data_IF_534284964612
#
_entry.id   IF_534284964612
#
_cell.length_a   1.000
_cell.length_b   1.000
_cell.length_c   1.000
_cell.angle_alpha   90.00
_cell.angle_beta   90.00
_cell.angle_gamma   90.00
#
_symmetry.space_group_name_H-M   'P 1'
#
loop_
_entity.id
_entity.type
_entity.pdbx_description
1 polymer ?
#
# COMPACT_ATOMS: atom_id res chain seq x y z
N UNK A 1 -12.78 -1.31 27.01
CA UNK A 1 -11.90 -1.25 26.17
C UNK A 1 -11.54 -0.63 25.15
N UNK A 2 -9.87 0.26 25.43
CA UNK A 2 -9.46 1.47 24.32
C UNK A 2 -9.37 0.80 22.98
N UNK A 3 -9.77 1.62 22.47
CA UNK A 3 -9.36 1.82 21.09
C UNK A 3 -8.23 1.56 20.42
N UNK A 4 -7.26 0.46 20.21
CA UNK A 4 -6.10 0.72 19.65
C UNK A 4 -5.51 2.01 18.85
N UNK A 5 -4.71 3.26 18.98
CA UNK A 5 -4.71 4.13 17.87
C UNK A 5 -3.51 3.81 17.37
N UNK A 6 -4.00 3.62 15.83
CA UNK A 6 -3.07 2.99 14.81
C UNK A 6 -2.28 4.55 14.24
N UNK A 7 -0.68 4.04 13.93
CA UNK A 7 0.23 5.48 13.39
C UNK A 7 0.54 5.11 12.22
N UNK A 8 0.93 5.41 10.93
CA UNK A 8 1.79 5.46 10.12
C UNK A 8 3.21 5.86 10.54
N UNK A 9 3.88 4.62 10.20
CA UNK A 9 5.20 5.35 10.41
C UNK A 9 6.05 4.43 9.10
N UNK A 10 6.84 5.16 8.11
CA UNK A 10 7.41 4.73 7.14
C UNK A 10 6.47 4.46 6.27
N UNK A 11 5.36 4.35 5.76
CA UNK A 11 4.48 4.03 5.53
C UNK A 11 3.87 2.09 6.08
N UNK A 12 4.27 1.93 6.92
CA UNK A 12 3.41 0.90 7.71
C UNK A 12 3.15 1.26 9.03
N UNK A 13 1.65 0.25 9.33
CA UNK A 13 0.75 0.81 10.48
C UNK A 13 0.83 0.08 11.63
N UNK A 14 1.50 1.26 12.59
CA UNK A 14 2.34 0.45 13.77
C UNK A 14 0.76 0.41 14.97
N UNK A 15 0.63 0.02 16.17
CA UNK A 15 0.23 0.28 17.31
C UNK A 15 0.70 1.08 18.22
N UNK A 16 0.04 2.32 18.61
CA UNK A 16 0.95 3.29 19.34
C UNK A 16 1.16 2.32 20.63
N UNK A 17 0.88 1.74 21.15
CA UNK A 17 1.00 0.98 22.33
C UNK A 17 2.18 0.20 22.72
N UNK A 18 2.54 -0.51 21.68
CA UNK A 18 3.48 -1.31 21.37
C UNK A 18 4.37 -0.57 20.59
N UNK A 19 4.71 0.07 20.22
CA UNK A 19 5.73 1.51 19.71
C UNK A 19 6.21 2.08 20.90
N UNK A 20 5.59 2.65 21.81
CA UNK A 20 5.91 3.10 23.35
C UNK A 20 6.24 2.27 23.79
N UNK A 21 6.22 0.94 24.38
CA UNK A 21 6.44 0.10 24.86
C UNK A 21 8.17 -0.17 24.21
N UNK A 22 7.87 -0.42 22.82
CA UNK A 22 9.08 -0.59 22.25
C UNK A 22 10.35 0.41 22.50
N UNK A 23 10.08 1.51 22.48
CA UNK A 23 11.35 3.07 23.28
C UNK A 23 11.29 2.72 24.44
N UNK A 24 10.62 2.33 25.31
CA UNK A 24 10.83 2.19 26.61
C UNK A 24 11.92 1.14 26.81
N UNK A 25 11.76 0.19 26.52
CA UNK A 25 12.40 -1.34 26.69
C UNK A 25 14.11 -0.67 25.91
N UNK A 26 14.06 -0.06 24.74
CA UNK A 26 15.14 0.10 24.09
C UNK A 26 16.12 1.04 24.85
N UNK A 27 15.01 2.31 25.58
CA UNK A 27 15.85 3.02 26.46
C UNK A 27 16.37 2.36 27.43
N UNK A 28 15.64 1.56 28.50
CA UNK A 28 15.74 1.05 29.57
C UNK A 28 17.41 0.27 29.17
N UNK A 29 17.01 -0.91 28.16
CA UNK A 29 18.45 -1.80 28.04
C UNK A 29 19.85 -0.99 28.01
N UNK A 30 19.60 0.26 27.01
CA UNK A 30 20.38 1.08 26.56
C UNK A 30 21.29 2.05 27.57
N UNK A 31 20.54 2.14 28.55
CA UNK A 31 20.87 3.13 29.83
C UNK A 31 21.68 1.74 30.79
N UNK A 32 20.69 0.72 30.68
CA UNK A 32 21.06 -0.11 31.59
C UNK A 32 22.72 -1.18 31.28
N UNK A 33 23.03 -0.94 29.82
CA UNK A 33 24.10 -1.73 29.89
C UNK A 33 25.13 -0.53 29.58
N UNK A 34 25.10 0.52 28.86
CA UNK A 34 26.43 1.66 29.28
C UNK A 34 26.60 1.57 30.83
N UNK A 35 25.34 1.64 31.87
CA UNK A 35 25.89 2.07 33.36
C UNK A 35 26.61 0.43 33.78
N UNK A 36 26.06 -0.28 33.39
CA UNK A 36 26.48 -1.82 33.91
C UNK A 36 28.05 -1.74 33.19
N UNK A 37 28.56 -1.76 31.94
CA UNK A 37 30.13 -1.79 31.10
C UNK A 37 30.64 -0.51 32.34
N UNK A 38 29.94 0.85 32.60
CA UNK A 38 30.78 1.72 32.95
C UNK A 38 31.19 1.39 34.67
N UNK A 39 30.63 0.90 35.45
CA UNK A 39 30.86 0.34 36.30
C UNK A 39 31.69 -1.09 36.42
N UNK A 40 31.28 -1.74 35.84
CA UNK A 40 32.85 -2.57 35.63
C UNK A 40 33.87 -2.55 34.94
N UNK A 41 33.71 -1.19 33.85
CA UNK A 41 35.07 -1.02 33.13
C UNK A 41 36.18 -0.04 34.08
N UNK A 42 35.15 0.58 34.88
CA UNK A 42 36.01 1.45 35.76
C UNK A 42 36.50 0.79 37.17
N UNK A 43 36.36 -0.18 37.41
CA UNK A 43 36.91 -1.30 38.23
C UNK A 43 38.25 -1.83 37.07
N UNK A 44 38.50 -1.87 36.23
CA UNK A 44 39.49 -3.15 35.36
C UNK A 44 40.36 -1.98 34.63
N UNK A 45 40.28 -0.84 33.92
CA UNK A 45 40.86 0.05 33.28
C UNK A 45 41.41 1.50 33.94
N UNK A 46 42.71 1.49 33.83
CA UNK A 46 43.24 2.31 34.68
C UNK A 46 42.99 3.82 34.46
N UNK A 47 42.71 4.14 32.98
CA UNK A 47 41.66 5.58 32.81
C UNK A 47 40.74 5.73 32.76
N UNK A 48 39.92 6.42 33.23
CA UNK A 48 38.70 6.76 33.43
C UNK A 48 38.52 7.00 31.85
N UNK A 49 38.83 7.78 31.17
CA UNK A 49 38.39 8.17 30.01
C UNK A 49 38.07 7.10 28.60
N UNK A 50 38.68 6.07 28.66
CA UNK A 50 39.03 5.23 28.16
C UNK A 50 37.79 4.17 28.27
N UNK A 51 37.43 3.75 29.69
CA UNK A 51 36.76 3.45 30.38
C UNK A 51 35.00 3.72 29.61
N UNK A 52 35.02 5.34 30.35
CA UNK A 52 34.06 5.84 29.39
C UNK A 52 33.84 5.61 28.11
N UNK A 53 34.52 5.62 27.03
CA UNK A 53 34.56 5.50 25.80
C UNK A 53 34.31 3.81 25.56
N UNK A 54 34.55 2.84 26.24
CA UNK A 54 34.39 1.87 26.12
C UNK A 54 32.73 1.71 26.66
N UNK A 55 31.91 2.39 27.29
CA UNK A 55 31.03 1.80 28.16
C UNK A 55 30.03 2.51 27.08
N UNK A 56 30.19 3.70 26.36
CA UNK A 56 29.71 4.39 25.02
C UNK A 56 29.49 3.15 24.13
N UNK A 57 30.21 2.21 23.36
CA UNK A 57 30.34 1.75 22.54
C UNK A 57 29.94 0.09 23.05
N UNK A 58 29.46 -0.10 24.28
CA UNK A 58 28.56 -0.81 24.77
C UNK A 58 27.56 -0.92 25.10
N UNK A 59 26.70 0.73 25.28
CA UNK A 59 25.18 1.36 25.45
C UNK A 59 24.80 1.10 23.39
N UNK A 60 25.65 1.24 22.68
CA UNK A 60 25.54 1.09 21.27
C UNK A 60 25.12 -0.67 21.39
N UNK A 61 26.06 -1.41 21.54
CA UNK A 61 25.56 -2.60 21.41
C UNK A 61 24.46 -3.12 22.16
N UNK A 62 24.17 -2.50 23.40
CA UNK A 62 22.68 -2.80 24.11
C UNK A 62 21.82 -1.98 23.12
N UNK A 63 21.47 -0.82 22.54
CA UNK A 63 20.90 -0.46 21.39
C UNK A 63 20.35 -1.39 20.86
N UNK A 64 21.58 -1.95 19.87
CA UNK A 64 20.82 -2.94 18.91
C UNK A 64 20.53 -4.28 19.48
N UNK A 65 20.51 -4.69 20.53
CA UNK A 65 20.55 -5.80 21.77
C UNK A 65 18.84 -5.38 21.77
N UNK A 66 18.04 -4.17 22.40
CA UNK A 66 16.92 -3.95 22.45
C UNK A 66 15.99 -3.69 21.25
N UNK A 67 16.38 -3.10 19.82
CA UNK A 67 16.03 -3.25 18.89
C UNK A 67 15.62 -4.72 18.29
N UNK A 68 16.24 -5.59 18.53
CA UNK A 68 16.04 -6.81 18.37
C UNK A 68 15.22 -7.82 19.16
N UNK A 69 14.97 -7.33 20.62
CA UNK A 69 14.54 -7.89 21.43
C UNK A 69 12.83 -7.51 20.93
N UNK A 70 12.63 -6.31 20.63
CA UNK A 70 11.33 -5.42 20.69
C UNK A 70 11.20 -6.04 19.02
N UNK A 71 11.52 -6.39 17.86
CA UNK A 71 11.29 -7.17 17.14
C UNK A 71 11.38 -8.12 17.27
N UNK A 72 11.48 -8.86 18.28
CA UNK A 72 11.56 -10.68 18.12
C UNK A 72 9.95 -10.38 19.33
N UNK A 73 9.84 -9.46 20.27
CA UNK A 73 8.68 -9.55 20.93
C UNK A 73 7.18 -9.01 20.02
N UNK A 74 7.43 -8.01 19.51
CA UNK A 74 6.55 -7.44 18.48
C UNK A 74 6.55 -8.00 17.09
N UNK A 75 5.98 -9.50 17.12
CA UNK A 75 6.22 -10.10 15.70
C UNK A 75 5.10 -9.53 15.12
N UNK A 76 5.65 -9.39 13.38
CA UNK A 76 4.63 -8.85 12.59
C UNK A 76 3.20 -8.61 12.67
N UNK A 77 2.23 -8.31 12.92
CA UNK A 77 1.10 -8.01 12.94
C UNK A 77 0.33 -7.89 11.42
N UNK A 78 0.80 -8.33 10.58
CA UNK A 78 0.61 -8.20 9.07
C UNK A 78 -0.36 -9.01 8.75
N UNK A 79 -1.76 -9.00 9.11
CA UNK A 79 -2.37 -9.51 8.23
C UNK A 79 -2.32 -9.03 6.76
N UNK A 80 -1.45 -9.50 5.82
CA UNK A 80 -1.88 -9.66 4.66
C UNK A 80 -3.18 -9.61 3.55
N UNK A 81 -4.36 -9.31 4.39
CA UNK A 81 -5.38 -9.67 3.53
C UNK A 81 -5.40 -8.64 2.09
N UNK A 82 -4.45 -9.30 1.18
CA UNK A 82 -4.85 -9.01 -0.09
C UNK A 82 -6.23 -9.93 -0.58
N UNK A 83 -7.12 -9.26 -0.03
CA UNK A 83 -8.39 -9.45 -0.26
C UNK A 83 -8.13 -9.00 -1.87
N UNK A 84 -7.79 -9.55 -2.61
CA UNK A 84 -8.12 -9.81 -3.80
C UNK A 84 -9.71 -8.94 -3.87
N UNK A 85 -9.72 -7.84 -4.64
CA UNK A 85 -10.91 -7.28 -4.93
C UNK A 85 -12.07 -7.61 -4.74
N UNK A 86 -12.85 -7.79 -3.30
CA UNK A 86 -13.94 -8.54 -3.17
C UNK A 86 -14.78 -8.57 -4.95
N UNK A 87 -15.37 -9.40 -5.70
CA UNK A 87 -16.26 -9.54 -6.62
C UNK A 87 -16.94 -8.36 -6.72
N UNK A 88 -18.14 -7.97 -5.61
CA UNK A 88 -18.73 -7.09 -5.76
C UNK A 88 -18.09 -5.32 -5.75
N UNK A 89 -17.27 -5.62 -5.18
CA UNK A 89 -16.33 -3.77 -4.96
C UNK A 89 -15.95 -3.46 -6.53
N UNK A 90 -15.60 -4.54 -7.02
CA UNK A 90 -14.87 -4.52 -8.46
C UNK A 90 -16.58 -3.89 -9.63
N UNK A 91 -17.70 -5.09 -9.23
CA UNK A 91 -18.74 -4.87 -10.13
C UNK A 91 -19.00 -3.31 -9.74
N UNK A 92 -18.84 -3.12 -8.40
CA UNK A 92 -19.49 -1.47 -7.96
C UNK A 92 -18.50 -0.60 -8.61
N UNK A 93 -17.59 -0.43 -8.89
CA UNK A 93 -16.50 0.30 -9.76
C UNK A 93 -16.58 0.47 -10.84
N UNK A 94 -17.08 -0.98 -11.34
CA UNK A 94 -17.39 -1.01 -12.92
C UNK A 94 -18.70 -0.29 -13.32
N UNK A 95 -19.73 -0.38 -12.39
CA UNK A 95 -20.29 0.13 -12.41
C UNK A 95 -20.96 1.69 -12.34
N UNK A 96 -20.09 2.11 -11.60
CA UNK A 96 -19.99 3.50 -11.26
C UNK A 96 -19.08 4.38 -12.46
N UNK A 97 -17.59 3.37 -13.01
CA UNK A 97 -17.02 4.12 -14.45
C UNK A 97 -17.93 4.11 -15.63
N UNK A 98 -19.35 3.12 -15.94
CA UNK A 98 -19.88 3.06 -16.35
C UNK A 98 -21.07 4.23 -16.42
N UNK A 99 -21.32 4.63 -15.24
CA UNK A 99 -22.24 5.71 -14.95
C UNK A 99 -21.81 6.93 -15.11
N UNK A 100 -20.37 7.16 -15.36
CA UNK A 100 -19.46 8.64 -15.32
C UNK A 100 -18.94 8.74 -17.14
N UNK A 101 -18.73 7.51 -17.66
CA UNK A 101 -18.25 7.75 -18.64
C UNK A 101 -19.25 7.00 -19.92
N UNK A 102 -19.77 6.77 -19.57
CA UNK A 102 -20.95 5.76 -20.48
C UNK A 102 -20.53 4.28 -20.68
N UNK A 103 -20.60 4.26 -21.68
CA UNK A 103 -20.22 2.35 -22.47
C UNK A 103 -19.07 2.01 -22.58
N UNK A 104 -18.69 1.17 -21.79
CA UNK A 104 -17.22 0.44 -21.71
C UNK A 104 -16.87 0.21 -23.15
N UNK A 105 -17.61 0.44 -23.79
CA UNK A 105 -17.08 -0.27 -25.40
C UNK A 105 -16.78 -1.98 -25.30
N UNK A 106 -16.70 -2.44 -26.85
CA UNK A 106 -16.93 -3.84 -27.05
C UNK A 106 -15.42 -4.25 -26.77
N UNK A 107 -15.50 -5.77 -25.79
CA UNK A 107 -14.16 -6.28 -26.24
C UNK A 107 -13.50 -6.79 -27.60
N UNK A 108 -14.87 -7.30 -28.37
CA UNK A 108 -14.11 -7.30 -29.92
C UNK A 108 -13.23 -5.79 -30.70
N UNK A 109 -13.60 -5.12 -29.82
CA UNK A 109 -12.43 -3.90 -30.80
C UNK A 109 -10.99 -3.63 -30.36
N UNK A 110 -11.10 -4.57 -29.10
CA UNK A 110 -9.72 -4.09 -28.73
C UNK A 110 -8.45 -4.86 -29.37
N UNK A 111 -7.09 -4.20 -28.89
CA UNK A 111 -6.11 -5.00 -29.46
C UNK A 111 -5.65 -6.01 -29.15
N UNK A 112 -5.26 -7.43 -29.75
CA UNK A 112 -4.89 -8.52 -29.25
C UNK A 112 -3.80 -8.81 -27.94
N UNK A 113 -2.99 -7.49 -27.25
CA UNK A 113 -2.24 -6.99 -26.63
C UNK A 113 -2.95 -6.87 -25.26
N UNK A 114 -3.97 -5.93 -25.40
CA UNK A 114 -4.66 -5.21 -24.28
C UNK A 114 -5.78 -6.34 -23.83
N UNK A 115 -5.94 -7.09 -24.64
CA UNK A 115 -6.87 -8.74 -24.31
C UNK A 115 -5.92 -9.67 -23.84
N UNK A 116 -4.62 -9.61 -23.84
CA UNK A 116 -4.14 -10.53 -23.09
C UNK A 116 -3.53 -9.93 -21.49
N UNK A 117 -3.16 -8.11 -21.44
CA UNK A 117 -3.16 -8.11 -20.38
C UNK A 117 -4.50 -8.19 -19.22
N UNK A 118 -5.79 -7.53 -20.16
CA UNK A 118 -6.98 -8.27 -19.55
C UNK A 118 -6.93 -9.63 -18.60
N UNK A 119 -6.77 -10.51 -19.44
CA UNK A 119 -6.40 -11.82 -19.14
C UNK A 119 -5.41 -12.24 -17.84
N UNK A 120 -4.28 -11.49 -18.23
CA UNK A 120 -3.54 -11.75 -17.02
C UNK A 120 -3.75 -10.84 -15.88
N UNK A 121 -4.31 -9.70 -15.88
CA UNK A 121 -4.82 -9.45 -14.52
C UNK A 121 -6.18 -9.58 -13.76
N UNK A 122 -6.73 -10.58 -14.77
CA UNK A 122 -7.70 -11.41 -14.19
C UNK A 122 -9.59 -10.34 -14.35
N UNK A 123 -9.21 -9.09 -15.31
CA UNK A 123 -10.30 -8.64 -15.71
C UNK A 123 -11.48 -8.58 -17.03
N UNK A 124 -10.80 -9.78 -17.91
CA UNK A 124 -11.52 -9.90 -19.09
C UNK A 124 -13.11 -10.57 -18.69
N UNK A 125 -13.02 -11.65 -17.94
CA UNK A 125 -14.60 -11.70 -17.29
C UNK A 125 -15.26 -10.85 -16.92
N UNK A 126 -14.53 -10.02 -15.95
CA UNK A 126 -15.75 -8.78 -15.34
C UNK A 126 -15.80 -8.01 -16.51
N UNK A 127 -15.56 -7.40 -17.20
CA UNK A 127 -15.93 -6.93 -18.48
C UNK A 127 -16.67 -7.21 -18.99
N UNK A 128 -17.20 -9.03 -19.59
CA UNK A 128 -17.41 -9.56 -20.14
C UNK A 128 -18.80 -9.32 -19.84
N UNK A 129 -18.81 -9.67 -18.59
CA UNK A 129 -20.17 -9.97 -17.84
C UNK A 129 -20.64 -8.57 -17.71
N UNK A 130 -20.18 -8.00 -17.53
CA UNK A 130 -20.68 -6.38 -17.61
C UNK A 130 -21.42 -5.76 -18.60
N UNK A 131 -20.40 -6.10 -20.07
CA UNK A 131 -21.30 -6.11 -21.27
C UNK A 131 -22.42 -6.92 -21.89
N UNK A 132 -22.43 -8.31 -21.42
CA UNK A 132 -23.55 -8.78 -21.34
C UNK A 132 -24.88 -8.45 -20.61
N UNK A 133 -23.96 -7.86 -19.92
CA UNK A 133 -25.23 -6.97 -18.96
C UNK A 133 -26.10 -5.76 -19.33
N UNK A 134 -24.97 -4.91 -20.02
CA UNK A 134 -25.36 -3.74 -20.79
C UNK A 134 -26.71 -4.46 -21.81
N UNK A 135 -25.99 -5.50 -23.07
CA UNK A 135 -26.37 -5.99 -24.04
C UNK A 135 -28.09 -6.35 -23.81
N UNK A 136 -28.26 -7.23 -22.54
CA UNK A 136 -29.37 -7.86 -21.83
C UNK A 136 -30.68 -6.41 -21.55
N UNK A 137 -30.01 -5.67 -21.28
CA UNK A 137 -30.63 -3.76 -20.91
C UNK A 137 -30.94 -2.95 -21.47
N UNK A 138 -30.73 -3.15 -22.91
CA UNK A 138 -31.06 -2.77 -24.12
C UNK A 138 -32.33 -2.92 -24.83
N UNK A 139 -33.29 -2.23 -24.75
CA UNK A 139 -33.85 -2.77 -25.75
C UNK A 139 -33.73 -1.89 -27.08
N UNK A 140 -34.07 -3.43 -28.58
CA UNK A 140 -33.43 -3.39 -29.40
C UNK A 140 -33.38 -1.50 -29.96
N UNK A 141 -32.39 -1.78 -30.11
CA UNK A 141 -31.69 -0.29 -31.25
C UNK A 141 -31.60 -1.02 -32.74
N UNK A 142 -32.80 -1.49 -33.21
CA UNK A 142 -32.46 -1.16 -34.69
C UNK A 142 -32.54 0.67 -35.19
N UNK A 143 -31.30 0.83 -35.37
CA UNK A 143 -30.86 2.49 -36.10
C UNK A 143 -30.44 2.03 -37.16
N UNK A 144 -31.03 1.60 -38.69
CA UNK A 144 -30.41 2.45 -39.87
C UNK A 144 -29.77 2.89 -39.95
N UNK A 145 -28.71 2.92 -41.33
CA UNK A 145 -27.95 3.84 -41.62
C UNK A 145 -28.71 4.84 -42.36
N UNK A 146 -28.45 6.04 -41.57
CA UNK A 146 -29.28 6.87 -42.62
C UNK A 146 -28.15 7.57 -42.45
N UNK A 147 -27.86 8.00 -43.97
CA UNK A 147 -26.72 8.91 -44.63
C UNK A 147 -26.99 10.08 -44.73
N UNK A 148 -26.07 11.26 -44.32
CA UNK A 148 -27.04 12.35 -44.84
C UNK A 148 -25.06 12.73 -44.87
N UNK A 149 -25.09 14.17 -45.91
CA UNK A 149 -24.33 14.65 -46.89
C UNK A 149 -23.32 15.36 -46.21
N UNK A 150 -21.89 15.37 -47.09
CA UNK A 150 -21.09 16.41 -46.93
C UNK A 150 -21.57 17.72 -46.94
N UNK A 151 -21.22 18.52 -45.78
CA UNK A 151 -21.16 20.06 -46.36
C UNK A 151 -19.90 20.18 -45.50
N UNK A 152 -19.05 20.37 -45.82
CA UNK A 152 -17.66 20.72 -45.00
C UNK A 152 -17.39 22.37 -45.66
N UNK A 153 -18.10 23.31 -44.53
CA UNK A 153 -17.11 24.92 -44.30
C UNK A 153 -15.98 24.24 -43.85
N UNK A 154 -14.65 24.55 -44.56
CA UNK A 154 -13.80 25.31 -44.37
C UNK A 154 -13.34 26.48 -44.86
N UNK A 155 -12.98 27.15 -43.95
CA UNK A 155 -11.73 28.06 -44.25
C UNK A 155 -11.42 29.45 -44.70
N UNK A 156 -11.10 30.65 -43.90
CA UNK A 156 -10.36 31.73 -44.26
C UNK A 156 -10.58 32.85 -44.29
N UNK A 157 -9.89 33.41 -43.30
CA UNK A 157 -9.59 35.15 -43.00
C UNK A 157 -8.68 35.60 -41.97
N UNK A 158 -7.43 35.80 -42.24
CA UNK A 158 -6.50 36.52 -41.33
C UNK A 158 -6.60 38.17 -41.66
N UNK A 159 -6.52 39.09 -41.04
CA UNK A 159 -6.06 40.09 -40.88
C UNK A 159 -6.48 40.93 -39.84
#
# INVERSE_FOLDING_TARGET
>A
MKKPELYEVWGDTVDSGHLIIAIIIGACISLGTFYLAQHLLLGIVESAQMARAYAMLTGILGCLAGGVISAILFKPKRDVVENMADPTFRQQVLAELTAEHGTLGRLDELPAEVVAELRELALYDLFRDAEAAEARTAPGATSSVEMLPAQASLNGGRA
#
